data_IF_667164904295
#
_entry.id   IF_667164904295
#
_cell.length_a   1.000
_cell.length_b   1.000
_cell.length_c   1.000
_cell.angle_alpha   90.00
_cell.angle_beta   90.00
_cell.angle_gamma   90.00
#
_symmetry.space_group_name_H-M   'P 1'
#
loop_
_entity.id
_entity.type
_entity.pdbx_description
1 polymer ?
#
# COMPACT_ATOMS: atom_id res chain seq x y z
N UNK A 1 -46.69 44.84 45.67
CA UNK A 1 -46.07 44.59 44.16
C UNK A 1 -44.64 44.34 44.06
N UNK A 2 -44.78 43.31 44.05
CA UNK A 2 -43.27 42.92 43.48
C UNK A 2 -43.10 42.21 41.97
N UNK A 3 -42.21 42.66 41.43
CA UNK A 3 -41.63 42.52 39.78
C UNK A 3 -40.51 41.36 39.98
N UNK A 4 -41.11 40.46 39.91
CA UNK A 4 -40.09 39.55 39.53
C UNK A 4 -39.83 39.75 37.72
N UNK A 5 -38.33 39.48 38.20
CA UNK A 5 -37.77 40.00 36.78
C UNK A 5 -37.27 38.11 36.22
N UNK A 6 -37.63 37.42 35.30
CA UNK A 6 -36.84 36.67 34.51
C UNK A 6 -35.97 37.07 33.64
N UNK A 7 -34.88 36.54 33.80
CA UNK A 7 -33.60 36.30 33.19
C UNK A 7 -33.47 35.19 31.91
N UNK A 8 -33.64 35.42 30.83
CA UNK A 8 -33.61 34.06 30.32
C UNK A 8 -32.14 33.53 29.89
N UNK A 9 -31.49 32.35 30.27
CA UNK A 9 -31.17 31.52 30.01
C UNK A 9 -30.48 31.39 28.62
N UNK A 10 -29.20 31.87 28.57
CA UNK A 10 -28.55 31.64 26.53
C UNK A 10 -27.79 30.62 26.96
N UNK A 11 -28.24 28.84 26.32
CA UNK A 11 -27.45 27.93 26.34
C UNK A 11 -26.36 28.01 24.81
N UNK A 12 -25.54 28.58 25.44
CA UNK A 12 -24.36 28.65 24.00
C UNK A 12 -23.93 27.10 23.73
N UNK A 13 -24.60 26.70 22.71
CA UNK A 13 -24.42 25.37 22.36
C UNK A 13 -22.85 25.54 21.73
N UNK A 14 -21.99 24.59 22.38
CA UNK A 14 -20.44 24.68 22.03
C UNK A 14 -20.37 23.28 20.69
N UNK A 15 -20.54 23.52 19.67
CA UNK A 15 -20.51 22.67 18.56
C UNK A 15 -18.80 22.65 18.30
N UNK A 16 -18.63 21.57 18.92
CA UNK A 16 -16.55 20.84 18.87
C UNK A 16 -16.80 19.94 17.51
N UNK A 17 -16.16 20.99 16.50
CA UNK A 17 -16.00 20.02 15.41
C UNK A 17 -15.42 18.97 15.49
N UNK A 18 -15.80 17.18 15.12
CA UNK A 18 -15.53 16.32 14.92
C UNK A 18 -14.24 16.14 13.85
N UNK A 19 -12.72 16.27 14.22
CA UNK A 19 -11.44 16.21 13.79
C UNK A 19 -11.55 14.75 13.09
N UNK A 20 -11.87 14.76 11.71
CA UNK A 20 -11.48 13.51 11.34
C UNK A 20 -10.07 13.19 11.04
N UNK A 21 -9.50 12.62 12.06
CA UNK A 21 -7.43 12.30 11.90
C UNK A 21 -8.00 11.83 10.50
N UNK A 22 -7.30 11.99 9.18
CA UNK A 22 -6.75 11.25 8.24
C UNK A 22 -6.19 10.18 8.81
N UNK A 23 -6.47 9.08 8.61
CA UNK A 23 -6.40 7.55 8.97
C UNK A 23 -4.70 7.67 8.00
N UNK A 24 -3.29 7.36 8.27
CA UNK A 24 -2.16 7.84 8.05
C UNK A 24 -1.33 6.22 7.50
N UNK A 25 -2.31 5.52 7.70
CA UNK A 25 -1.88 3.99 7.66
C UNK A 25 -2.63 3.70 6.78
N UNK A 26 -2.71 2.70 5.51
CA UNK A 26 -3.64 1.90 4.58
C UNK A 26 -3.75 0.52 5.29
N UNK A 27 -5.00 -0.01 4.86
CA UNK A 27 -5.72 -1.45 5.66
C UNK A 27 -6.12 -2.16 3.93
N UNK A 28 -6.00 -3.11 4.51
CA UNK A 28 -6.00 -5.27 4.03
C UNK A 28 -6.88 -4.51 2.82
N UNK A 29 -8.46 -4.30 2.92
CA UNK A 29 -9.05 -4.06 1.75
C UNK A 29 -8.73 -3.06 1.03
N UNK A 30 -7.95 -1.82 1.08
CA UNK A 30 -7.27 -0.78 0.41
C UNK A 30 -5.98 -1.22 -0.47
N UNK A 31 -5.60 -2.23 0.09
CA UNK A 31 -4.50 -2.98 -0.68
C UNK A 31 -5.19 -3.88 -1.68
N UNK A 32 -5.79 -5.00 -1.22
CA UNK A 32 -6.63 -5.88 -2.23
C UNK A 32 -7.30 -4.98 -3.02
N UNK A 33 -7.50 -4.07 -3.19
CA UNK A 33 -8.60 -2.99 -4.39
C UNK A 33 -7.05 -2.65 -4.93
N UNK A 34 -6.69 -1.93 -4.74
CA UNK A 34 -5.29 -1.38 -5.23
C UNK A 34 -4.47 -2.31 -6.42
N UNK A 35 -4.48 -3.32 -5.90
CA UNK A 35 -3.75 -4.85 -6.54
C UNK A 35 -4.53 -5.15 -7.63
N UNK A 36 -5.72 -5.93 -7.43
CA UNK A 36 -7.30 -5.59 -8.70
C UNK A 36 -6.71 -4.72 -9.38
N UNK A 37 -6.71 -3.26 -9.47
CA UNK A 37 -6.85 -2.13 -10.16
C UNK A 37 -5.39 -1.84 -11.35
N UNK A 38 -4.66 -2.34 -10.20
CA UNK A 38 -3.09 -2.45 -10.71
C UNK A 38 -3.04 -2.94 -12.31
N UNK A 39 -3.50 -4.46 -11.79
CA UNK A 39 -3.50 -6.34 -12.39
C UNK A 39 -4.72 -5.40 -13.11
N UNK A 40 -5.72 -5.34 -13.62
CA UNK A 40 -6.36 -4.36 -14.77
C UNK A 40 -5.77 -3.31 -15.43
N UNK A 41 -5.12 -2.79 -14.71
CA UNK A 41 -5.11 -1.39 -16.15
C UNK A 41 -3.67 -1.87 -16.49
N UNK A 42 -2.69 -2.96 -15.64
CA UNK A 42 -1.59 -3.71 -16.63
C UNK A 42 -2.59 -4.19 -17.62
N UNK A 43 -3.25 -5.44 -17.56
CA UNK A 43 -4.32 -5.82 -18.52
C UNK A 43 -4.61 -5.34 -19.97
N UNK A 44 -5.13 -3.68 -19.46
CA UNK A 44 -5.75 -3.08 -20.92
C UNK A 44 -4.93 -2.65 -21.53
N UNK A 45 -3.62 -1.59 -20.74
CA UNK A 45 -3.05 -0.93 -21.29
C UNK A 45 -1.72 -1.41 -21.58
N UNK A 46 -1.20 -2.80 -21.09
CA UNK A 46 0.06 -3.42 -21.72
C UNK A 46 0.75 -3.03 -20.68
N UNK A 47 2.09 -4.12 -20.43
CA UNK A 47 2.87 -4.05 -19.55
C UNK A 47 3.71 -2.54 -19.54
N UNK A 48 4.20 -2.33 -20.79
CA UNK A 48 5.18 -0.94 -20.88
C UNK A 48 4.41 0.21 -19.85
N UNK A 49 2.79 0.37 -20.72
CA UNK A 49 2.26 1.54 -19.78
C UNK A 49 1.87 1.38 -18.19
N UNK A 50 1.52 0.02 -18.02
CA UNK A 50 1.13 -0.85 -16.99
C UNK A 50 2.35 -0.09 -15.66
N UNK A 51 3.36 -0.71 -15.88
CA UNK A 51 4.90 -0.71 -15.51
C UNK A 51 5.15 0.87 -15.40
N UNK A 52 5.29 1.72 -16.17
CA UNK A 52 5.26 3.08 -16.00
C UNK A 52 4.43 3.76 -15.03
N UNK A 53 3.25 3.65 -15.02
CA UNK A 53 2.21 4.43 -14.39
C UNK A 53 2.33 3.81 -13.25
N UNK A 54 2.54 2.60 -12.95
CA UNK A 54 2.92 1.88 -11.21
C UNK A 54 3.94 2.36 -10.63
N UNK A 55 4.98 3.01 -11.30
CA UNK A 55 6.80 3.17 -10.98
C UNK A 55 6.05 5.09 -10.73
N UNK A 56 5.37 5.63 -11.14
CA UNK A 56 4.73 7.33 -10.81
C UNK A 56 4.31 7.20 -9.16
N UNK A 57 5.20 7.84 -8.98
CA UNK A 57 5.31 8.25 -7.07
C UNK A 57 4.32 9.47 -6.73
N UNK A 58 3.82 9.91 -7.62
CA UNK A 58 2.37 10.73 -7.41
C UNK A 58 1.16 9.86 -7.85
N UNK A 59 1.28 8.98 -8.83
CA UNK A 59 0.38 8.15 -9.73
C UNK A 59 -0.79 7.93 -9.09
N UNK A 60 -1.72 7.21 -9.61
CA UNK A 60 -3.12 6.78 -9.09
C UNK A 60 -2.54 5.20 -8.31
N UNK A 61 -1.18 4.87 -8.43
CA UNK A 61 -1.15 3.65 -7.49
C UNK A 61 -0.17 3.94 -6.40
N UNK A 62 -0.06 4.88 -5.95
CA UNK A 62 0.13 5.31 -5.01
C UNK A 62 -0.61 6.22 -3.73
N UNK A 63 -0.69 5.89 -2.53
CA UNK A 63 -1.32 6.60 -1.18
C UNK A 63 -1.22 6.21 -0.12
N UNK A 64 -0.85 7.49 0.26
CA UNK A 64 -0.30 7.09 1.94
C UNK A 64 1.12 6.47 2.13
N UNK A 65 1.28 5.33 2.57
CA UNK A 65 2.26 4.37 2.80
C UNK A 65 1.85 3.11 1.82
N UNK A 66 1.21 2.84 1.34
CA UNK A 66 0.64 1.85 -0.07
C UNK A 66 0.76 2.07 -1.48
N UNK A 67 1.64 1.42 -1.87
CA UNK A 67 2.13 1.34 -3.46
C UNK A 67 2.14 0.26 -3.69
N UNK A 68 2.36 0.48 -5.26
CA UNK A 68 2.21 -1.13 -5.78
C UNK A 68 3.74 -1.02 -6.69
N UNK A 69 4.23 -2.67 -6.42
CA UNK A 69 5.44 -3.34 -6.77
C UNK A 69 5.10 -3.96 -7.65
N UNK A 70 5.54 -4.47 -9.10
CA UNK A 70 5.60 -5.68 -9.68
C UNK A 70 6.86 -6.63 -9.46
N UNK A 71 7.14 -7.83 -9.19
CA UNK A 71 8.49 -8.34 -9.41
C UNK A 71 7.68 -9.68 -10.54
N UNK A 72 8.75 -9.67 -11.34
CA UNK A 72 8.99 -11.05 -11.77
C UNK A 72 8.97 -12.36 -11.63
N UNK A 73 8.72 -13.42 -11.60
CA UNK A 73 9.17 -14.62 -11.35
C UNK A 73 10.45 -15.35 -11.35
N UNK A 74 11.34 -14.42 -11.88
CA UNK A 74 12.73 -14.55 -12.00
C UNK A 74 13.53 -13.63 -11.16
N UNK A 75 12.39 -12.92 -9.81
CA UNK A 75 13.01 -11.85 -8.88
C UNK A 75 13.29 -10.49 -9.55
N UNK A 76 13.14 -9.95 -10.55
CA UNK A 76 13.43 -8.73 -10.73
C UNK A 76 12.21 -7.95 -10.89
N UNK A 77 12.52 -6.58 -9.97
CA UNK A 77 11.51 -5.71 -9.68
C UNK A 77 10.85 -5.07 -11.22
N UNK A 78 9.89 -5.23 -12.05
CA UNK A 78 9.90 -4.45 -13.09
C UNK A 78 9.06 -3.30 -13.07
N UNK A 79 8.48 -2.82 -11.72
CA UNK A 79 7.78 -1.09 -11.28
C UNK A 79 7.79 -1.42 -9.83
N UNK A 80 7.78 -0.10 -9.35
CA UNK A 80 7.99 -0.13 -7.98
C UNK A 80 7.82 2.00 -7.46
N UNK A 81 6.36 2.00 -7.15
CA UNK A 81 6.15 2.96 -6.86
C UNK A 81 6.07 3.80 -5.71
N UNK A 82 6.98 3.51 -4.74
CA UNK A 82 7.66 4.73 -3.98
C UNK A 82 9.38 4.12 -3.89
N UNK A 83 10.12 3.06 -4.79
CA UNK A 83 11.67 3.13 -5.06
C UNK A 83 12.01 2.70 -6.44
N UNK A 84 11.87 3.52 -6.87
CA UNK A 84 12.69 3.89 -8.89
C UNK A 84 14.03 3.15 -8.36
N UNK A 85 14.71 3.05 -7.93
CA UNK A 85 16.31 2.59 -7.38
C UNK A 85 16.26 1.00 -7.78
N UNK A 86 15.47 0.84 -7.13
CA UNK A 86 14.82 -1.15 -7.11
C UNK A 86 14.46 -1.70 -8.77
N UNK A 87 14.06 -0.93 -9.60
CA UNK A 87 13.60 -1.05 -10.80
C UNK A 87 14.53 -1.99 -11.72
N UNK A 88 14.78 -2.90 -12.14
CA UNK A 88 15.81 -3.94 -12.94
C UNK A 88 16.84 -4.96 -11.97
N UNK A 89 16.43 -4.27 -10.70
CA UNK A 89 17.07 -5.00 -10.04
C UNK A 89 16.45 -6.68 -9.75
N UNK A 90 17.46 -7.76 -10.02
CA UNK A 90 17.33 -9.08 -8.88
C UNK A 90 17.65 -8.64 -7.54
N UNK A 91 16.00 -9.04 -7.01
CA UNK A 91 16.23 -9.13 -5.12
C UNK A 91 15.91 -10.44 -4.51
N UNK A 92 16.57 -11.59 -5.58
CA UNK A 92 15.54 -13.33 -5.45
C UNK A 92 16.42 -13.23 -3.92
N UNK A 93 17.29 -12.61 -3.74
CA UNK A 93 18.34 -13.20 -2.50
C UNK A 93 18.46 -11.98 -1.27
N UNK A 94 17.60 -10.85 -1.47
CA UNK A 94 17.22 -10.04 -0.60
C UNK A 94 16.57 -10.70 0.53
N UNK A 95 16.95 -9.84 1.47
CA UNK A 95 16.41 -10.66 2.98
C UNK A 95 16.04 -9.13 3.94
N UNK A 96 14.83 -9.53 4.75
CA UNK A 96 14.60 -8.40 5.73
C UNK A 96 15.38 -8.47 6.63
N UNK A 97 15.30 -7.46 7.81
CA UNK A 97 16.23 -7.14 8.86
C UNK A 97 16.50 -8.61 9.71
N UNK A 98 15.09 -9.81 9.72
CA UNK A 98 14.88 -11.02 10.61
C UNK A 98 15.61 -11.95 9.81
N UNK A 99 16.26 -11.79 8.28
CA UNK A 99 16.73 -12.89 7.44
C UNK A 99 15.85 -13.45 6.43
N UNK A 100 14.72 -13.01 6.43
CA UNK A 100 13.66 -13.62 5.73
C UNK A 100 13.77 -12.94 3.92
N UNK A 101 13.80 -14.26 3.65
CA UNK A 101 13.91 -14.13 1.89
C UNK A 101 12.63 -13.84 0.85
N UNK A 102 12.26 -12.50 1.55
CA UNK A 102 10.63 -12.49 1.52
C UNK A 102 10.75 -12.44 0.02
N UNK A 103 12.14 -12.20 -0.95
CA UNK A 103 11.51 -12.00 -2.59
C UNK A 103 11.51 -13.59 -3.36
N UNK A 104 12.16 -14.33 -2.77
CA UNK A 104 12.23 -15.40 -2.87
C UNK A 104 10.87 -16.13 -2.77
N UNK A 105 10.58 -16.37 -1.18
CA UNK A 105 9.27 -17.17 -1.01
C UNK A 105 8.23 -16.23 -1.36
N UNK A 106 8.00 -14.69 -2.20
CA UNK A 106 7.13 -14.47 -2.99
C UNK A 106 6.85 -14.84 -4.12
N UNK A 107 8.02 -15.15 -4.94
CA UNK A 107 7.98 -16.34 -6.44
C UNK A 107 7.43 -17.35 -6.49
N UNK A 108 7.98 -17.97 -4.89
CA UNK A 108 7.40 -19.65 -4.94
C UNK A 108 5.84 -19.45 -4.70
N UNK A 109 5.49 -18.47 -4.12
CA UNK A 109 3.70 -18.42 -3.82
C UNK A 109 3.03 -18.01 -4.87
N UNK A 110 4.31 -16.88 -5.75
CA UNK A 110 3.31 -16.58 -7.02
C UNK A 110 3.56 -17.25 -8.12
N UNK A 111 4.31 -18.70 -7.90
CA UNK A 111 4.03 -19.61 -8.86
C UNK A 111 2.89 -20.79 -9.06
N UNK A 112 2.71 -20.95 -7.45
CA UNK A 112 1.88 -21.87 -7.19
C UNK A 112 0.53 -21.55 -6.51
N UNK A 113 -0.20 -20.22 -6.67
CA UNK A 113 -1.18 -19.53 -6.09
C UNK A 113 -1.17 -18.19 -7.14
N UNK A 114 -2.72 -17.82 -7.29
CA UNK A 114 -2.84 -17.37 -8.37
C UNK A 114 -3.39 -15.66 -7.50
N UNK A 115 -3.12 -15.75 -5.53
CA UNK A 115 -3.18 -14.53 -4.95
C UNK A 115 -2.90 -15.39 -3.15
N UNK A 116 -2.36 -14.45 -2.52
CA UNK A 116 -1.47 -14.55 -1.27
C UNK A 116 -1.51 -13.57 -0.62
N UNK A 117 -1.13 -13.45 0.87
CA UNK A 117 -0.30 -12.40 1.51
C UNK A 117 0.41 -13.16 2.49
N UNK A 118 1.72 -12.32 2.57
CA UNK A 118 2.85 -12.45 2.60
C UNK A 118 3.51 -11.65 3.97
N UNK A 119 3.29 -11.83 5.14
CA UNK A 119 4.39 -11.36 5.94
C UNK A 119 6.01 -11.03 6.14
N UNK A 120 6.62 -9.64 6.26
CA UNK A 120 7.98 -9.33 6.06
C UNK A 120 8.42 -8.07 7.38
N UNK A 121 9.48 -7.98 7.15
CA UNK A 121 9.73 -6.98 7.66
C UNK A 121 10.51 -5.47 6.13
N UNK A 122 9.57 -4.26 6.43
CA UNK A 122 10.41 -3.42 5.41
C UNK A 122 10.35 -1.84 5.87
N UNK A 123 11.12 -1.53 5.23
CA UNK A 123 10.91 0.46 5.39
C UNK A 123 9.85 0.75 5.08
N UNK A 124 9.20 1.45 5.79
CA UNK A 124 8.00 2.40 5.52
C UNK A 124 8.61 4.08 4.62
N UNK A 125 7.52 3.99 3.61
CA UNK A 125 7.90 5.23 3.01
C UNK A 125 7.71 6.85 3.42
N UNK A 126 6.71 6.60 4.50
CA UNK A 126 5.99 7.66 5.40
C UNK A 126 7.17 7.89 6.52
N UNK A 127 7.01 6.86 7.38
CA UNK A 127 8.09 6.71 8.59
C UNK A 127 9.31 6.89 8.30
N UNK A 128 9.68 6.26 7.71
CA UNK A 128 11.43 6.19 7.32
C UNK A 128 11.78 4.95 8.16
N UNK A 129 10.91 4.28 9.17
CA UNK A 129 11.46 3.27 9.98
C UNK A 129 11.33 1.30 9.45
N UNK A 130 12.01 0.77 9.58
CA UNK A 130 11.37 -0.63 9.16
C UNK A 130 10.08 -1.27 9.94
N UNK A 131 9.43 -1.57 9.72
CA UNK A 131 8.32 -1.79 9.78
C UNK A 131 7.52 -3.32 9.80
N UNK A 132 6.74 -4.42 10.55
CA UNK A 132 5.91 -4.81 9.88
C UNK A 132 5.18 -5.04 8.70
N UNK A 133 5.41 -5.64 8.08
CA UNK A 133 4.74 -5.39 6.45
C UNK A 133 3.87 -6.72 5.89
N UNK A 134 2.60 -6.73 5.93
CA UNK A 134 1.41 -7.78 4.82
C UNK A 134 1.38 -7.36 3.55
N UNK A 135 1.72 -7.82 2.93
CA UNK A 135 2.08 -7.55 1.38
C UNK A 135 1.00 -8.33 0.68
N UNK A 136 -0.01 -8.50 0.33
CA UNK A 136 -1.29 -9.03 -0.94
C UNK A 136 -0.30 -8.68 -2.17
N UNK A 137 -0.52 -10.23 -2.75
CA UNK A 137 -0.07 -9.90 -4.08
C UNK A 137 -1.27 -10.73 -5.07
N UNK A 138 -1.15 -10.61 -6.67
CA UNK A 138 -2.08 -11.22 -7.66
C UNK A 138 -0.96 -11.63 -8.59
N UNK A 139 -0.96 -12.53 -9.25
CA UNK A 139 -0.23 -13.68 -10.48
C UNK A 139 -0.65 -12.59 -11.60
N UNK A 140 -0.10 -12.04 -12.33
CA UNK A 140 -0.50 -12.12 -13.70
C UNK A 140 0.73 -12.57 -14.94
N UNK A 141 0.64 -13.13 -15.16
CA UNK A 141 1.46 -14.12 -16.26
C UNK A 141 2.40 -14.54 -15.48
N UNK A 142 3.68 -13.62 -15.79
CA UNK A 142 5.27 -14.07 -15.37
C UNK A 142 5.48 -13.26 -14.29
N UNK A 143 4.21 -12.09 -13.57
CA UNK A 143 4.72 -11.71 -12.66
C UNK A 143 4.18 -11.72 -11.70
N UNK A 144 4.20 -10.85 -10.55
CA UNK A 144 3.70 -10.67 -9.33
C UNK A 144 3.21 -9.13 -8.90
N UNK A 145 2.21 -8.57 -8.97
CA UNK A 145 1.35 -7.43 -8.88
C UNK A 145 1.17 -7.26 -7.31
N UNK A 146 1.97 -6.65 -6.19
CA UNK A 146 1.90 -6.54 -5.00
C UNK A 146 1.64 -4.82 -4.30
N UNK A 147 0.85 -5.26 -3.40
CA UNK A 147 1.12 -4.07 -2.66
C UNK A 147 0.50 -4.61 -1.00
N UNK A 148 1.18 -3.55 -0.48
CA UNK A 148 1.49 -3.90 0.88
C UNK A 148 0.93 -3.02 2.03
N UNK A 149 0.64 -3.45 3.38
CA UNK A 149 0.02 -2.48 4.49
C UNK A 149 1.43 -2.90 5.98
N UNK A 150 1.80 -1.07 6.00
CA UNK A 150 2.50 -1.91 7.08
C UNK A 150 1.49 -1.55 8.87
N UNK A 151 2.13 -3.07 9.78
CA UNK A 151 1.08 -2.96 11.13
C UNK A 151 1.57 -1.69 12.22
#
# INVERSE_FOLDING_TARGET
MQRILLIPSLICAIAFPLAVQAQTKANASEATALVKKGVAFIKTNGKDKGYLEISNKTGQFVDRDLYLVVYGLDGVVRAHGANDKMIGKNLIDLKDIDGKEFVKERVEMASAKATFWQDYKFTNPVSKKIEPKSMYCERLDDTAVCGGIYK
#
